data_IF_686678597566
#
_entry.id   IF_686678597566
#
_cell.length_a   1.000
_cell.length_b   1.000
_cell.length_c   1.000
_cell.angle_alpha   90.00
_cell.angle_beta   90.00
_cell.angle_gamma   90.00
#
_symmetry.space_group_name_H-M   'P 1'
#
loop_
_entity.id
_entity.type
_entity.pdbx_description
1 polymer ?
#
# COMPACT_ATOMS: atom_id res chain seq x y z
N UNK A 1 -23.16 26.76 25.12
CA UNK A 1 -23.42 25.32 24.39
C UNK A 1 -23.23 24.42 25.02
N UNK A 2 -23.64 23.49 26.33
CA UNK A 2 -23.19 22.77 27.14
C UNK A 2 -23.48 21.32 26.33
N UNK A 3 -23.39 20.19 26.63
CA UNK A 3 -23.44 18.52 26.26
C UNK A 3 -23.37 18.47 24.36
N UNK A 4 -22.83 17.58 23.93
CA UNK A 4 -22.96 16.44 23.59
C UNK A 4 -21.55 16.08 23.49
N UNK A 5 -20.93 15.32 24.51
CA UNK A 5 -19.98 14.09 24.23
C UNK A 5 -20.15 12.71 24.98
N UNK A 6 -20.07 12.19 23.79
CA UNK A 6 -20.25 9.65 24.59
C UNK A 6 -21.44 9.46 23.65
N UNK A 7 -20.97 8.80 22.23
CA UNK A 7 -21.21 8.22 21.80
C UNK A 7 -20.08 7.53 21.43
N UNK A 8 -19.84 5.76 21.75
CA UNK A 8 -18.20 5.04 21.13
C UNK A 8 -18.99 4.58 19.80
N UNK A 9 -17.91 4.49 19.46
CA UNK A 9 -17.76 3.61 17.94
C UNK A 9 -17.79 2.37 18.06
N UNK A 10 -18.89 1.76 18.18
CA UNK A 10 -19.24 0.32 18.27
C UNK A 10 -19.28 -0.28 16.82
N UNK A 11 -18.23 -0.43 15.84
CA UNK A 11 -18.37 -1.01 14.66
C UNK A 11 -19.14 -2.23 14.28
N UNK A 12 -20.38 -2.77 14.67
CA UNK A 12 -20.80 -3.87 14.53
C UNK A 12 -20.57 -4.38 13.08
N UNK A 13 -19.30 -5.59 12.66
CA UNK A 13 -19.19 -6.21 11.37
C UNK A 13 -20.32 -7.23 11.39
N UNK A 14 -21.06 -7.27 10.56
CA UNK A 14 -21.90 -7.89 10.31
C UNK A 14 -21.79 -9.12 9.24
N UNK A 15 -20.45 -10.13 9.45
CA UNK A 15 -20.13 -10.73 8.56
C UNK A 15 -21.16 -11.36 7.78
N UNK A 16 -22.01 -11.26 5.86
CA UNK A 16 -22.85 -12.20 5.39
C UNK A 16 -21.63 -13.53 5.11
N UNK A 17 -22.17 -14.23 5.86
CA UNK A 17 -21.43 -15.71 5.31
C UNK A 17 -21.48 -15.98 3.85
N UNK A 18 -21.23 -15.78 2.65
CA UNK A 18 -21.24 -16.60 1.49
C UNK A 18 -21.03 -18.29 2.03
N UNK A 19 -21.86 -18.92 1.77
CA UNK A 19 -21.31 -20.43 2.02
C UNK A 19 -20.40 -20.85 1.23
N UNK A 20 -19.19 -21.19 2.41
CA UNK A 20 -18.22 -21.79 1.43
C UNK A 20 -18.73 -23.11 1.71
N UNK A 21 -18.41 -23.99 0.29
CA UNK A 21 -18.59 -25.47 0.56
C UNK A 21 -17.72 -26.04 0.92
N UNK A 22 -17.30 -26.14 2.28
CA UNK A 22 -16.66 -26.69 3.51
C UNK A 22 -15.81 -27.96 2.61
N UNK A 23 -14.97 -27.27 2.03
CA UNK A 23 -13.50 -28.40 1.79
C UNK A 23 -12.64 -29.17 2.59
N UNK A 24 -13.74 -30.40 2.79
CA UNK A 24 -13.17 -31.64 4.00
C UNK A 24 -11.67 -32.06 3.96
N UNK A 25 -11.17 -31.69 5.47
CA UNK A 25 -9.86 -31.59 5.52
C UNK A 25 -9.36 -33.16 4.99
N UNK A 26 -10.28 -34.08 5.25
CA UNK A 26 -10.22 -35.65 5.43
C UNK A 26 -9.52 -35.72 3.41
N UNK A 27 -9.62 -35.12 2.71
CA UNK A 27 -9.55 -35.38 1.05
C UNK A 27 -8.15 -34.90 1.02
N UNK A 28 -6.96 -34.21 1.70
CA UNK A 28 -5.89 -33.94 1.70
C UNK A 28 -4.86 -34.67 2.81
N UNK A 29 -5.04 -35.57 3.77
CA UNK A 29 -5.06 -36.37 4.37
C UNK A 29 -4.19 -37.78 3.33
N UNK A 30 -3.33 -37.58 2.18
CA UNK A 30 -2.89 -38.21 1.18
C UNK A 30 -2.04 -39.95 2.26
N UNK A 31 -1.39 -39.53 3.37
CA UNK A 31 -1.01 -40.63 4.49
C UNK A 31 -2.08 -41.82 4.75
N UNK A 32 -3.79 -41.21 5.04
CA UNK A 32 -4.52 -41.25 6.32
C UNK A 32 -4.12 -41.91 7.21
N UNK A 33 -3.50 -40.89 8.13
CA UNK A 33 -2.66 -40.69 9.13
C UNK A 33 -3.73 -40.01 10.71
N UNK A 34 -5.01 -39.18 9.76
CA UNK A 34 -6.12 -38.42 10.11
C UNK A 34 -5.21 -37.21 11.06
N UNK A 35 -4.12 -36.84 10.49
CA UNK A 35 -3.71 -35.88 10.38
C UNK A 35 -3.06 -34.91 9.30
N UNK A 36 -2.97 -33.68 9.37
CA UNK A 36 -2.66 -33.51 7.55
C UNK A 36 -1.05 -33.06 7.92
N UNK A 37 -0.52 -33.65 7.56
CA UNK A 37 1.40 -33.21 7.69
C UNK A 37 1.29 -31.45 7.05
N UNK A 38 2.73 -31.22 7.04
CA UNK A 38 3.28 -29.30 6.90
C UNK A 38 2.54 -29.17 5.13
N UNK A 39 3.12 -30.73 5.02
CA UNK A 39 2.38 -30.49 3.05
C UNK A 39 1.11 -30.43 2.81
N UNK A 40 0.45 -31.72 3.58
CA UNK A 40 -1.35 -31.46 3.12
C UNK A 40 -1.84 -30.81 3.25
N UNK A 41 -1.65 -29.69 4.71
CA UNK A 41 -1.90 -28.34 5.53
C UNK A 41 -1.90 -27.57 4.46
N UNK A 42 -0.57 -26.88 3.68
CA UNK A 42 -0.26 -26.43 2.85
C UNK A 42 -1.55 -26.20 1.62
N UNK A 43 -1.36 -27.48 1.17
CA UNK A 43 -2.55 -27.85 -0.19
C UNK A 43 -3.98 -27.74 0.06
N UNK A 44 -4.16 -27.76 1.42
CA UNK A 44 -5.51 -27.72 1.57
C UNK A 44 -5.65 -25.88 2.41
N UNK A 45 -4.84 -25.70 2.45
CA UNK A 45 -4.83 -23.92 2.78
C UNK A 45 -4.59 -23.19 1.35
N UNK A 46 -4.54 -23.49 -0.15
CA UNK A 46 -3.66 -23.60 -1.05
C UNK A 46 -5.65 -23.40 -1.57
N UNK A 47 -6.06 -24.47 -1.96
CA UNK A 47 -7.22 -24.97 -2.14
C UNK A 47 -8.42 -24.34 -1.56
N UNK A 48 -8.68 -23.68 0.21
CA UNK A 48 -9.32 -22.99 0.66
C UNK A 48 -9.12 -21.54 -0.06
N UNK A 49 -7.99 -21.44 -0.26
CA UNK A 49 -8.18 -19.82 -1.06
C UNK A 49 -8.46 -20.12 -2.51
N UNK A 50 -8.05 -20.55 -3.08
CA UNK A 50 -8.21 -20.89 -4.43
C UNK A 50 -9.25 -22.08 -4.80
N UNK A 51 -10.42 -21.44 -5.13
CA UNK A 51 -11.59 -22.73 -5.43
C UNK A 51 -10.99 -23.16 -6.78
N UNK A 52 -10.49 -22.86 -7.72
CA UNK A 52 -10.14 -23.03 -9.04
C UNK A 52 -9.28 -23.86 -9.02
N UNK A 53 -8.36 -23.90 -8.59
CA UNK A 53 -7.14 -24.69 -8.02
C UNK A 53 -7.22 -26.02 -6.89
N UNK A 54 -8.32 -25.75 -6.10
CA UNK A 54 -9.07 -27.05 -6.09
C UNK A 54 -9.83 -28.01 -6.63
N UNK A 55 -10.56 -27.40 -7.69
CA UNK A 55 -11.41 -27.93 -8.37
C UNK A 55 -10.26 -29.03 -9.92
N UNK A 56 -9.11 -28.29 -9.94
CA UNK A 56 -8.50 -28.69 -11.11
C UNK A 56 -7.12 -29.35 -10.53
N UNK A 57 -6.51 -29.20 -9.37
CA UNK A 57 -5.71 -30.33 -8.97
C UNK A 57 -5.99 -31.31 -8.29
N UNK A 58 -6.25 -32.21 -9.15
CA UNK A 58 -6.35 -34.02 -9.69
C UNK A 58 -5.49 -34.18 -8.37
N UNK A 59 -4.19 -34.13 -8.26
CA UNK A 59 -3.18 -34.92 -7.76
C UNK A 59 -2.87 -34.47 -6.97
N UNK A 60 -3.65 -32.87 -5.69
CA UNK A 60 -3.12 -32.70 -4.81
C UNK A 60 -1.90 -31.83 -4.15
N UNK A 61 -1.15 -31.63 -5.58
CA UNK A 61 -0.05 -31.37 -5.10
C UNK A 61 0.42 -29.88 -4.64
N UNK A 62 -0.43 -28.84 -5.37
CA UNK A 62 -0.54 -27.66 -4.54
C UNK A 62 -0.35 -26.78 -5.93
N UNK A 63 -0.38 -27.42 -7.47
CA UNK A 63 0.18 -26.85 -8.60
C UNK A 63 -1.22 -27.71 -9.65
N UNK A 64 -1.09 -26.63 -11.01
CA UNK A 64 -1.93 -27.51 -11.99
C UNK A 64 -0.51 -27.69 -13.20
N UNK A 65 -0.63 -29.37 -13.26
CA UNK A 65 0.11 -29.69 -14.44
C UNK A 65 -0.65 -29.59 -15.37
N UNK A 66 0.41 -29.92 -16.20
CA UNK A 66 0.11 -29.58 -17.96
C UNK A 66 -1.66 -30.02 -18.56
N UNK A 67 -1.72 -31.10 -17.97
CA UNK A 67 -2.84 -31.94 -18.16
C UNK A 67 -4.02 -31.50 -17.39
N UNK A 68 -4.00 -30.72 -16.52
CA UNK A 68 -4.91 -30.12 -15.25
C UNK A 68 -5.10 -28.50 -15.99
N UNK A 69 -4.19 -27.85 -16.18
CA UNK A 69 -4.07 -26.96 -16.91
C UNK A 69 -4.58 -26.82 -18.49
N UNK A 70 -4.86 -27.65 -18.96
CA UNK A 70 -5.94 -27.89 -19.85
C UNK A 70 -7.05 -28.63 -19.76
N UNK A 71 -7.41 -29.06 -19.04
CA UNK A 71 -8.55 -29.51 -18.84
C UNK A 71 -9.41 -28.05 -17.90
N UNK A 72 -8.78 -27.34 -17.59
CA UNK A 72 -9.49 -25.94 -17.22
C UNK A 72 -9.91 -24.90 -18.32
N UNK A 73 -8.48 -24.97 -19.27
CA UNK A 73 -8.75 -24.47 -20.26
C UNK A 73 -9.61 -25.09 -21.36
N UNK A 74 -10.20 -26.21 -21.51
CA UNK A 74 -11.57 -26.97 -21.78
C UNK A 74 -12.91 -26.71 -21.72
N UNK A 75 -12.60 -26.78 -20.33
CA UNK A 75 -13.88 -26.54 -19.20
C UNK A 75 -14.53 -24.77 -19.41
N UNK A 76 -13.62 -23.68 -19.38
CA UNK A 76 -13.31 -22.64 -19.79
C UNK A 76 -14.17 -22.11 -21.41
N UNK A 77 -13.51 -23.08 -22.59
CA UNK A 77 -13.44 -22.55 -23.73
C UNK A 77 -15.12 -23.32 -23.81
N UNK A 78 -15.73 -24.38 -23.19
CA UNK A 78 -16.70 -24.68 -23.37
C UNK A 78 -17.81 -24.18 -22.81
N UNK A 79 -17.34 -23.22 -21.58
CA UNK A 79 -18.73 -22.61 -20.79
C UNK A 79 -18.61 -20.78 -21.30
N UNK A 80 -17.42 -20.26 -22.09
CA UNK A 80 -17.77 -19.66 -23.43
C UNK A 80 -18.37 -20.09 -24.55
N UNK A 81 -18.36 -21.42 -25.23
CA UNK A 81 -19.21 -21.66 -26.46
C UNK A 81 -20.79 -21.69 -26.24
N UNK A 82 -20.88 -21.61 -24.58
CA UNK A 82 -22.57 -22.15 -23.97
C UNK A 82 -22.71 -20.88 -24.00
N UNK A 83 -22.23 -19.54 -23.30
CA UNK A 83 -22.81 -18.16 -23.45
C UNK A 83 -22.47 -17.28 -24.95
N UNK A 84 -21.85 -17.68 -25.67
CA UNK A 84 -21.51 -17.12 -26.86
C UNK A 84 -22.98 -17.59 -28.05
N UNK A 85 -23.48 -18.65 -28.07
CA UNK A 85 -24.86 -19.33 -28.27
C UNK A 85 -25.89 -18.66 -28.04
N UNK A 86 -26.13 -18.59 -27.04
CA UNK A 86 -27.12 -17.42 -26.10
C UNK A 86 -27.22 -15.59 -26.59
N UNK A 87 -25.95 -15.53 -26.98
CA UNK A 87 -25.45 -14.01 -27.69
C UNK A 87 -25.93 -14.23 -29.32
N UNK A 88 -25.95 -14.98 -29.61
CA UNK A 88 -25.91 -15.55 -31.34
C UNK A 88 -27.43 -15.34 -31.42
N UNK A 89 -28.50 -15.41 -30.74
CA UNK A 89 -30.33 -15.28 -30.97
C UNK A 89 -30.62 -13.83 -31.05
N UNK A 90 -29.31 -12.90 -30.40
CA UNK A 90 -29.79 -11.43 -30.35
C UNK A 90 -29.11 -11.02 -32.25
N UNK A 91 -29.83 -10.31 -32.79
CA UNK A 91 -29.36 -9.94 -34.17
C UNK A 91 -28.61 -8.86 -33.91
N UNK A 92 -27.51 -8.88 -33.31
CA UNK A 92 -26.59 -7.25 -33.45
C UNK A 92 -25.61 -6.98 -34.93
N UNK A 93 -25.93 -6.52 -35.49
CA UNK A 93 -25.36 -5.86 -36.97
C UNK A 93 -24.44 -4.87 -36.38
N UNK A 94 -23.13 -6.02 -36.63
CA UNK A 94 -22.02 -4.16 -36.42
C UNK A 94 -21.68 -4.19 -37.37
N UNK A 95 -22.25 -2.61 -37.48
CA UNK A 95 -21.77 -2.06 -38.94
C UNK A 95 -22.07 -2.36 -40.12
N UNK A 96 -23.09 -3.15 -40.06
CA UNK A 96 -23.50 -3.29 -41.88
C UNK A 96 -22.64 -4.33 -42.57
N UNK A 97 -22.27 -5.45 -41.76
CA UNK A 97 -21.34 -6.80 -41.84
C UNK A 97 -22.12 -7.95 -40.89
N UNK A 98 -22.52 -9.27 -41.70
CA UNK A 98 -22.92 -10.49 -40.95
C UNK A 98 -21.42 -10.96 -40.22
N UNK A 99 -21.83 -11.47 -39.19
CA UNK A 99 -20.75 -11.91 -37.86
C UNK A 99 -20.10 -13.23 -38.69
N UNK A 100 -21.04 -13.74 -40.08
CA UNK A 100 -20.34 -14.46 -40.57
C UNK A 100 -19.14 -14.76 -41.46
N UNK A 101 -19.31 -13.20 -41.50
CA UNK A 101 -17.70 -12.81 -42.69
C UNK A 101 -17.17 -12.36 -41.99
N UNK A 102 -17.10 -12.20 -40.99
CA UNK A 102 -15.78 -11.80 -39.81
C UNK A 102 -15.03 -12.77 -39.06
N UNK A 103 -15.99 -13.92 -38.99
CA UNK A 103 -15.05 -15.40 -38.63
C UNK A 103 -14.39 -15.83 -39.88
N UNK A 104 -14.87 -15.40 -41.09
CA UNK A 104 -13.94 -16.19 -42.07
C UNK A 104 -12.52 -15.35 -42.35
N UNK A 105 -12.65 -14.24 -41.64
CA UNK A 105 -11.30 -13.16 -41.27
C UNK A 105 -10.49 -13.43 -40.98
N UNK A 106 -11.39 -13.81 -39.76
CA UNK A 106 -10.23 -14.64 -38.51
C UNK A 106 -9.67 -15.73 -38.64
N UNK A 107 -10.05 -16.57 -39.26
CA UNK A 107 -9.64 -17.97 -39.57
C UNK A 107 -8.76 -17.96 -40.59
N UNK A 108 -8.32 -17.08 -40.86
CA UNK A 108 -6.73 -16.84 -41.95
C UNK A 108 -5.80 -16.33 -41.32
N UNK A 109 -5.78 -15.74 -40.20
CA UNK A 109 -4.34 -15.60 -38.72
C UNK A 109 -3.97 -16.56 -38.67
N UNK A 110 -2.45 -16.89 -39.13
CA UNK A 110 -1.40 -17.82 -38.32
C UNK A 110 -1.66 -17.57 -37.31
N UNK A 111 -1.93 -19.11 -36.57
CA UNK A 111 -2.14 -19.05 -34.66
C UNK A 111 -0.60 -18.40 -34.07
N UNK A 112 -1.25 -17.30 -33.33
CA UNK A 112 0.20 -16.42 -32.91
C UNK A 112 1.30 -17.21 -31.71
N UNK A 113 2.08 -17.18 -32.63
CA UNK A 113 3.41 -17.87 -32.19
C UNK A 113 3.47 -17.77 -30.85
N UNK A 114 3.57 -18.59 -30.28
CA UNK A 114 3.90 -19.01 -28.73
C UNK A 114 5.10 -18.59 -28.91
N UNK A 115 5.20 -17.03 -27.77
CA UNK A 115 6.44 -16.60 -27.63
C UNK A 115 7.78 -17.83 -27.07
N UNK A 116 8.51 -17.65 -28.03
CA UNK A 116 9.63 -18.85 -27.49
C UNK A 116 10.07 -18.25 -26.22
N UNK A 117 10.37 -19.59 -25.43
CA UNK A 117 10.67 -19.72 -23.92
C UNK A 117 11.29 -18.62 -23.15
N UNK A 118 10.24 -17.96 -22.80
CA UNK A 118 10.95 -16.33 -22.41
C UNK A 118 11.42 -17.09 -21.22
N UNK A 119 12.93 -17.52 -20.73
CA UNK A 119 13.20 -18.21 -20.05
C UNK A 119 12.91 -17.02 -18.75
N UNK A 120 11.97 -17.97 -17.22
CA UNK A 120 11.73 -16.97 -16.69
C UNK A 120 12.90 -15.96 -16.26
N UNK A 121 12.89 -14.28 -16.25
CA UNK A 121 13.97 -13.64 -15.73
C UNK A 121 14.66 -14.09 -14.32
N UNK A 122 15.88 -14.71 -14.34
CA UNK A 122 16.65 -15.29 -13.45
C UNK A 122 16.44 -14.41 -12.85
N UNK A 123 15.64 -14.54 -11.54
CA UNK A 123 15.10 -13.35 -10.55
C UNK A 123 16.25 -13.66 -9.02
N UNK A 124 17.42 -12.63 -9.90
CA UNK A 124 18.04 -12.13 -8.72
C UNK A 124 17.77 -11.35 -8.28
N UNK A 125 17.22 -11.69 -6.57
CA UNK A 125 17.26 -10.24 -5.79
C UNK A 125 17.56 -8.83 -6.16
N UNK A 126 17.13 -8.12 -7.39
CA UNK A 126 17.14 -6.70 -7.29
C UNK A 126 17.65 -5.60 -6.55
N UNK A 127 18.87 -5.21 -6.79
CA UNK A 127 19.77 -3.89 -5.76
C UNK A 127 18.42 -3.27 -4.83
N UNK A 128 18.61 -4.01 -3.44
CA UNK A 128 17.68 -3.04 -2.90
C UNK A 128 17.58 -1.29 -2.69
N UNK A 129 16.26 -0.80 -3.10
CA UNK A 129 16.15 0.25 -3.07
C UNK A 129 16.57 1.53 -1.86
N UNK A 130 17.74 1.84 -1.96
CA UNK A 130 18.12 2.92 -0.82
C UNK A 130 17.60 3.96 -0.69
N UNK A 131 17.23 4.79 -1.28
CA UNK A 131 16.86 6.46 -1.89
C UNK A 131 15.24 6.48 -1.66
N UNK A 132 14.70 7.09 -1.09
CA UNK A 132 13.27 6.99 -0.82
C UNK A 132 12.92 8.88 -1.34
N UNK A 133 11.83 9.07 -1.87
CA UNK A 133 11.89 10.18 -2.07
C UNK A 133 9.38 10.46 -2.14
N UNK A 134 9.01 10.61 -1.02
CA UNK A 134 7.79 10.35 -0.60
C UNK A 134 7.00 11.77 0.05
N UNK A 135 6.10 11.63 0.63
CA UNK A 135 4.96 12.87 1.01
C UNK A 135 4.92 12.35 2.38
N UNK A 136 4.73 11.64 2.78
CA UNK A 136 4.02 10.46 3.76
C UNK A 136 5.35 9.96 4.68
N UNK A 137 5.05 10.12 5.94
CA UNK A 137 5.93 9.14 6.44
C UNK A 137 5.20 7.82 6.31
N UNK A 138 4.46 7.67 6.44
CA UNK A 138 3.18 6.17 6.08
C UNK A 138 3.10 5.51 4.60
N UNK A 139 4.79 6.28 3.70
CA UNK A 139 5.03 5.64 2.26
C UNK A 139 6.11 5.44 2.49
N UNK A 140 6.66 5.58 3.65
CA UNK A 140 8.46 4.97 3.38
C UNK A 140 8.64 4.14 5.01
N UNK A 141 7.61 3.64 5.51
CA UNK A 141 7.35 3.10 7.20
C UNK A 141 7.86 1.43 7.03
N UNK A 142 8.63 0.93 5.95
CA UNK A 142 9.33 -0.33 6.33
C UNK A 142 10.54 -0.25 5.12
N UNK A 143 10.90 0.44 4.37
CA UNK A 143 12.01 0.76 3.90
C UNK A 143 11.88 0.10 2.60
N UNK A 144 11.10 -0.70 2.25
CA UNK A 144 10.83 -1.93 1.86
C UNK A 144 10.40 -0.99 -0.15
N UNK A 145 11.05 -1.24 -1.42
CA UNK A 145 10.57 -1.48 -2.44
C UNK A 145 9.72 -2.82 -2.37
N UNK A 146 8.07 -2.31 -2.51
CA UNK A 146 7.20 -3.85 -3.12
C UNK A 146 7.75 -4.44 -4.26
N UNK A 147 7.96 -5.66 -3.63
CA UNK A 147 8.09 -6.78 -5.11
C UNK A 147 6.42 -7.02 -5.53
N UNK A 148 5.95 -7.25 -6.54
CA UNK A 148 4.80 -7.29 -6.97
C UNK A 148 3.90 -8.04 -6.16
N UNK A 149 4.52 -9.33 -5.64
CA UNK A 149 3.60 -10.49 -4.78
C UNK A 149 3.77 -9.94 -3.32
N UNK A 150 3.77 -8.72 -2.68
CA UNK A 150 4.18 -8.72 -1.23
C UNK A 150 3.48 -6.93 -1.40
N UNK A 151 1.74 -6.49 -0.92
CA UNK A 151 1.41 -5.42 -0.86
C UNK A 151 1.56 -4.43 0.31
N UNK A 152 3.48 -4.78 0.84
CA UNK A 152 4.09 -3.13 0.91
C UNK A 152 3.60 -2.15 -0.13
N UNK A 153 3.25 -0.55 0.29
CA UNK A 153 3.43 0.60 -0.55
C UNK A 153 4.31 0.55 -2.23
N UNK A 154 4.34 0.00 -2.97
CA UNK A 154 4.68 0.10 -4.19
C UNK A 154 5.09 1.25 -4.25
N UNK A 155 6.07 1.90 -5.54
CA UNK A 155 6.16 3.00 -5.90
C UNK A 155 4.99 3.83 -6.27
N UNK A 156 4.21 2.96 -7.06
CA UNK A 156 2.86 3.45 -7.79
C UNK A 156 1.53 3.93 -6.74
N UNK A 157 1.82 3.26 -5.58
CA UNK A 157 0.78 3.31 -4.09
C UNK A 157 0.84 4.14 -3.46
N UNK A 158 2.54 4.90 -3.41
CA UNK A 158 2.90 5.48 -2.31
C UNK A 158 2.45 7.39 -2.82
N UNK A 159 2.22 8.20 -2.41
CA UNK A 159 2.19 9.67 -2.21
C UNK A 159 3.72 10.09 -2.39
N UNK A 160 3.73 10.78 -3.42
CA UNK A 160 4.72 11.56 -4.03
C UNK A 160 5.32 13.31 -3.50
N UNK A 161 6.36 13.52 -3.23
CA UNK A 161 6.84 14.50 -3.04
C UNK A 161 5.96 15.50 -3.68
N UNK A 162 5.93 16.70 -3.23
CA UNK A 162 5.41 17.94 -4.22
C UNK A 162 6.49 19.22 -3.42
N UNK A 163 6.72 20.15 -4.22
CA UNK A 163 7.17 21.13 -4.55
C UNK A 163 6.36 22.28 -5.79
N UNK A 164 5.63 23.61 -5.14
CA UNK A 164 5.06 24.37 -6.06
C UNK A 164 5.85 25.55 -6.04
N UNK A 165 6.29 26.47 -6.64
CA UNK A 165 6.58 27.77 -6.94
C UNK A 165 5.37 28.32 -7.13
N UNK A 166 4.96 30.32 -6.70
CA UNK A 166 4.09 30.63 -7.70
C UNK A 166 4.70 32.14 -7.45
N UNK A 167 4.55 32.68 -8.43
CA UNK A 167 5.18 34.36 -8.54
C UNK A 167 4.33 35.13 -9.49
N UNK A 168 3.94 36.52 -8.28
CA UNK A 168 2.97 37.25 -8.56
C UNK A 168 3.60 38.50 -8.94
N UNK A 169 3.90 39.04 -10.19
CA UNK A 169 4.20 40.24 -10.99
C UNK A 169 3.50 41.55 -10.27
N UNK A 170 2.12 41.25 -9.76
CA UNK A 170 1.18 42.83 -9.39
C UNK A 170 1.88 42.94 -8.00
N UNK A 171 1.58 41.80 -7.12
CA UNK A 171 1.68 42.15 -5.39
C UNK A 171 3.56 42.36 -5.37
N UNK A 172 4.55 42.19 -6.20
CA UNK A 172 5.69 41.59 -6.32
C UNK A 172 5.97 40.05 -5.47
N UNK A 173 5.57 39.27 -5.30
CA UNK A 173 5.44 38.77 -3.92
C UNK A 173 6.38 37.26 -4.93
N UNK A 174 6.78 36.28 -3.98
CA UNK A 174 7.40 34.87 -4.37
C UNK A 174 7.10 33.76 -3.23
N UNK A 175 6.23 32.96 -3.68
CA UNK A 175 5.84 31.61 -2.52
C UNK A 175 6.44 30.12 -3.26
N UNK A 176 6.98 29.65 -2.28
CA UNK A 176 7.40 28.46 -2.36
C UNK A 176 6.84 27.86 -1.60
N UNK A 177 6.35 26.46 -2.28
CA UNK A 177 5.44 25.22 -0.74
C UNK A 177 6.07 24.24 -1.18
N UNK A 178 6.66 23.61 -0.12
CA UNK A 178 7.24 22.07 -0.26
C UNK A 178 6.15 21.12 0.74
N UNK A 179 5.93 20.01 0.36
CA UNK A 179 5.85 18.97 0.96
C UNK A 179 6.20 17.51 0.86
N UNK A 180 7.30 16.89 1.30
CA UNK A 180 7.90 15.95 0.66
C UNK A 180 9.37 15.63 2.30
N UNK A 181 9.49 14.24 1.90
CA UNK A 181 10.22 13.33 2.45
C UNK A 181 11.03 12.82 1.49
N UNK A 182 12.76 13.25 2.02
CA UNK A 182 14.06 12.42 1.37
C UNK A 182 14.53 11.10 3.20
N UNK A 183 14.39 10.26 2.44
CA UNK A 183 14.74 8.89 3.60
C UNK A 183 16.14 8.20 2.25
N UNK A 184 17.03 7.63 3.33
CA UNK A 184 18.04 7.26 2.52
C UNK A 184 18.44 5.83 3.59
N UNK A 185 18.81 4.54 3.40
CA UNK A 185 18.63 3.57 4.13
C UNK A 185 20.32 3.20 3.87
N UNK A 186 20.61 3.41 5.26
CA UNK A 186 22.10 2.81 5.66
C UNK A 186 22.48 1.42 5.80
N UNK A 187 21.33 0.45 6.30
CA UNK A 187 21.63 -0.64 6.71
C UNK A 187 20.07 -1.41 6.87
N UNK A 188 20.03 -2.56 5.88
CA UNK A 188 18.99 -3.02 5.93
C UNK A 188 19.32 -4.30 6.41
N UNK A 189 18.63 -4.93 7.31
CA UNK A 189 18.93 -6.57 7.55
C UNK A 189 17.50 -7.18 7.76
N UNK A 190 17.24 -6.70 6.93
CA UNK A 190 15.21 -7.30 6.88
C UNK A 190 15.12 -8.47 6.26
N UNK A 191 14.58 -9.90 6.37
CA UNK A 191 15.24 -11.06 5.36
C UNK A 191 14.15 -10.70 4.33
N UNK A 192 12.62 -10.21 4.25
CA UNK A 192 12.03 -10.14 3.49
C UNK A 192 12.20 -8.46 2.56
N UNK A 193 13.56 -8.15 3.16
CA UNK A 193 14.07 -7.51 1.63
C UNK A 193 15.27 -8.21 0.76
N UNK A 194 15.00 -8.10 -0.14
CA UNK A 194 14.36 -7.12 -1.22
C UNK A 194 13.29 -8.12 -1.99
N UNK A 195 12.85 -9.61 -1.53
CA UNK A 195 12.49 -10.70 -2.50
C UNK A 195 11.48 -11.56 -1.45
N UNK A 196 10.76 -11.16 -0.75
CA UNK A 196 9.92 -12.50 0.23
C UNK A 196 9.06 -12.73 -1.01
N UNK A 197 8.70 -13.99 -1.41
CA UNK A 197 8.21 -14.35 -2.81
C UNK A 197 6.99 -15.24 -2.05
N UNK A 198 6.87 -16.04 -0.69
CA UNK A 198 5.88 -16.93 -0.12
C UNK A 198 5.79 -17.85 -0.74
N UNK A 199 6.99 -18.49 -2.08
CA UNK A 199 6.66 -19.32 -2.64
C UNK A 199 7.29 -20.59 -1.49
N UNK A 200 6.84 -21.85 -2.13
CA UNK A 200 7.51 -23.47 -0.97
C UNK A 200 9.29 -22.95 -1.03
N UNK A 201 9.73 -22.66 -2.15
CA UNK A 201 11.40 -22.32 -1.87
C UNK A 201 12.11 -21.66 -1.02
N UNK A 202 11.06 -20.05 -0.86
CA UNK A 202 11.29 -18.99 -0.04
C UNK A 202 12.12 -19.30 1.37
N UNK A 203 13.23 -18.97 1.20
CA UNK A 203 14.48 -19.54 2.35
C UNK A 203 13.49 -19.14 3.37
N UNK A 204 12.99 -18.40 3.94
CA UNK A 204 11.60 -17.51 4.73
C UNK A 204 10.43 -17.93 5.31
N UNK A 205 9.93 -18.98 4.40
CA UNK A 205 8.78 -19.35 4.44
C UNK A 205 8.20 -20.09 5.52
N UNK A 206 10.05 -20.77 6.03
CA UNK A 206 10.39 -21.69 6.71
C UNK A 206 10.18 -21.02 8.59
N UNK A 207 9.80 -19.92 8.97
CA UNK A 207 10.21 -18.94 9.99
C UNK A 207 8.83 -19.78 10.70
N UNK A 208 8.76 -19.77 12.71
CA UNK A 208 7.67 -20.43 13.12
C UNK A 208 7.13 -18.73 13.25
N UNK A 209 6.17 -18.31 12.89
CA UNK A 209 5.30 -16.77 13.24
C UNK A 209 4.43 -17.15 14.41
N UNK A 210 4.85 -18.30 15.19
CA UNK A 210 3.99 -18.54 16.51
C UNK A 210 4.74 -17.89 17.85
N UNK A 211 6.24 -17.79 17.71
CA UNK A 211 7.28 -17.39 18.49
C UNK A 211 7.80 -15.60 18.03
N UNK A 212 7.36 -14.83 18.90
CA UNK A 212 7.98 -14.10 18.71
C UNK A 212 9.13 -13.49 18.87
N UNK A 213 9.47 -13.20 17.41
CA UNK A 213 11.38 -13.13 17.24
C UNK A 213 11.94 -12.26 16.33
N UNK A 214 13.02 -11.55 16.85
CA UNK A 214 13.18 -10.68 15.84
C UNK A 214 13.74 -11.33 14.92
N UNK A 215 12.98 -10.14 13.79
CA UNK A 215 12.68 -10.80 12.06
C UNK A 215 14.14 -10.09 11.59
N UNK A 216 13.98 -8.54 11.40
CA UNK A 216 15.09 -7.77 10.79
C UNK A 216 15.30 -6.76 11.86
N UNK A 217 16.06 -5.99 11.15
CA UNK A 217 16.49 -4.03 11.39
C UNK A 217 16.78 -3.57 10.13
N UNK A 218 16.25 -2.01 10.41
CA UNK A 218 16.33 -1.38 9.71
C UNK A 218 17.12 0.31 9.93
N UNK A 219 18.19 0.94 9.42
CA UNK A 219 18.27 2.05 10.00
C UNK A 219 18.78 3.04 8.52
N UNK A 220 17.63 4.26 8.98
CA UNK A 220 17.83 4.98 7.65
C UNK A 220 17.66 6.62 7.77
N UNK A 221 18.36 7.19 7.56
CA UNK A 221 18.64 8.86 7.77
C UNK A 221 17.27 9.32 6.88
N UNK A 222 16.54 10.37 7.43
CA UNK A 222 15.54 10.90 6.72
C UNK A 222 15.80 12.62 7.17
N UNK A 223 14.87 12.83 5.72
CA UNK A 223 14.55 14.23 5.78
C UNK A 223 13.21 15.23 5.54
N UNK A 224 12.40 15.56 6.47
CA UNK A 224 11.04 16.32 5.96
C UNK A 224 11.00 17.91 5.91
N UNK A 225 10.24 17.84 4.57
CA UNK A 225 9.84 19.50 4.81
C UNK A 225 8.43 19.68 4.67
N UNK A 226 8.01 20.69 5.17
CA UNK A 226 6.51 21.15 4.71
C UNK A 226 6.41 22.33 5.46
N UNK A 227 5.47 23.14 4.40
CA UNK A 227 5.42 24.07 4.27
C UNK A 227 5.10 25.34 3.26
N UNK A 228 5.41 26.53 3.27
CA UNK A 228 5.68 27.67 2.89
C UNK A 228 6.95 28.77 2.96
N UNK A 229 7.21 29.14 2.09
CA UNK A 229 7.88 30.53 2.14
C UNK A 229 7.46 31.59 1.47
N UNK A 230 7.56 33.07 1.64
CA UNK A 230 6.98 33.82 0.87
C UNK A 230 8.45 34.59 0.98
N UNK A 231 8.34 35.71 -0.37
CA UNK A 231 9.00 36.64 -0.45
C UNK A 231 8.54 38.08 -1.22
N UNK A 232 7.75 38.94 -0.36
CA UNK A 232 8.21 39.54 0.64
C UNK A 232 7.81 38.41 2.06
N UNK A 233 8.10 38.85 2.90
CA UNK A 233 8.01 37.25 4.64
C UNK A 233 6.69 37.90 4.66
N UNK A 234 5.88 36.56 5.12
CA UNK A 234 4.31 37.08 5.44
C UNK A 234 3.85 37.10 6.94
N UNK A 235 3.38 37.21 7.65
CA UNK A 235 3.05 36.65 8.58
C UNK A 235 2.46 35.08 8.92
N UNK A 236 1.70 34.77 7.41
CA UNK A 236 0.79 33.60 7.22
C UNK A 236 2.29 32.31 7.12
N UNK A 237 3.57 32.38 6.92
CA UNK A 237 4.58 31.95 6.53
C UNK A 237 4.71 31.24 8.06
N UNK A 238 4.65 29.46 7.38
CA UNK A 238 4.66 28.71 7.74
C UNK A 238 5.27 27.47 7.57
N UNK A 239 6.62 26.90 7.86
CA UNK A 239 7.36 25.83 8.01
C UNK A 239 7.98 24.91 8.75
N UNK A 240 8.12 23.64 8.55
CA UNK A 240 8.71 22.88 9.31
C UNK A 240 9.66 22.09 8.67
N UNK A 241 11.18 22.12 9.02
CA UNK A 241 12.22 21.08 8.41
C UNK A 241 12.40 20.11 9.37
N UNK A 242 12.29 19.09 9.34
CA UNK A 242 12.84 17.59 10.15
C UNK A 242 14.23 16.73 9.67
N UNK A 243 14.84 16.93 10.74
CA UNK A 243 16.13 15.66 9.94
C UNK A 243 16.43 14.95 11.11
N UNK A 244 16.57 13.49 10.56
CA UNK A 244 16.36 12.41 12.14
C UNK A 244 17.09 10.75 11.54
N UNK A 245 17.28 10.03 12.23
CA UNK A 245 17.43 8.85 12.15
C UNK A 245 16.70 7.83 12.65
N UNK A 246 15.96 6.75 11.40
CA UNK A 246 14.84 5.90 12.44
C UNK A 246 15.65 4.35 12.14
N UNK A 247 15.33 4.09 13.02
CA UNK A 247 16.02 2.69 13.64
C UNK A 247 14.59 2.02 14.27
N UNK A 248 14.31 1.02 12.60
CA UNK A 248 13.57 0.30 13.02
C UNK A 248 14.26 -1.62 13.32
N UNK A 249 12.95 -2.20 13.71
CA UNK A 249 12.93 -3.49 14.16
C UNK A 249 11.98 -4.01 13.84
N UNK A 250 11.93 -4.95 13.00
CA UNK A 250 10.54 -5.91 12.55
C UNK A 250 10.65 -7.09 13.66
N UNK A 251 9.74 -7.35 14.15
CA UNK A 251 9.27 -8.63 15.10
C UNK A 251 8.68 -9.22 14.66
N UNK A 252 8.65 -10.71 14.04
CA UNK A 252 7.81 -11.53 13.51
C UNK A 252 6.86 -12.70 14.67
N UNK A 253 5.69 -12.49 14.48
CA UNK A 253 5.07 -13.51 15.63
C UNK A 253 4.34 -13.17 16.53
N UNK A 254 3.49 -13.55 17.32
CA UNK A 254 2.81 -12.29 18.19
C UNK A 254 1.59 -13.06 18.10
N UNK A 255 0.35 -12.53 19.88
CA UNK A 255 -0.42 -12.82 19.43
C UNK A 255 -1.97 -12.38 19.05
N UNK A 256 -1.55 -11.48 18.35
CA UNK A 256 -2.54 -10.22 17.66
C UNK A 256 -2.27 -10.03 16.26
N UNK A 257 -0.42 -10.53 15.68
CA UNK A 257 -0.14 -9.63 14.62
C UNK A 257 1.05 -10.99 13.87
N UNK A 258 0.74 -10.82 13.07
CA UNK A 258 1.82 -11.80 12.43
C UNK A 258 3.29 -11.37 11.99
N UNK A 259 3.38 -9.80 11.86
CA UNK A 259 4.53 -8.91 12.00
C UNK A 259 4.38 -8.19 12.31
N UNK A 260 5.57 -6.91 13.33
CA UNK A 260 4.74 -5.74 13.84
C UNK A 260 6.28 -4.90 13.24
N UNK A 261 6.30 -3.89 13.36
CA UNK A 261 7.29 -2.75 13.85
C UNK A 261 7.50 -2.11 14.64
N UNK A 262 8.67 -1.99 15.24
CA UNK A 262 8.96 -0.83 16.12
C UNK A 262 9.96 0.19 15.52
N UNK A 263 9.30 1.40 15.56
CA UNK A 263 10.41 2.51 15.07
C UNK A 263 10.71 3.45 16.20
N UNK A 264 12.02 3.95 16.38
CA UNK A 264 12.42 4.69 17.21
C UNK A 264 13.64 5.87 16.20
N UNK A 265 13.26 7.10 16.82
CA UNK A 265 13.52 8.14 15.66
C UNK A 265 13.62 9.45 16.43
N UNK A 266 15.22 9.72 16.75
CA UNK A 266 15.51 10.97 17.14
C UNK A 266 15.78 11.94 16.01
N UNK A 267 15.24 13.11 16.26
CA UNK A 267 14.99 14.27 15.33
C UNK A 267 15.80 15.47 15.93
N UNK A 268 16.38 16.26 14.79
CA UNK A 268 16.29 18.04 15.01
C UNK A 268 15.18 18.80 13.66
N UNK A 269 14.50 19.46 14.65
CA UNK A 269 13.48 20.53 13.85
C UNK A 269 13.77 21.68 13.57
N UNK A 270 13.88 22.67 12.60
CA UNK A 270 13.62 23.89 12.36
C UNK A 270 12.74 24.58 11.21
N UNK A 271 12.74 25.63 10.77
CA UNK A 271 12.02 26.24 10.03
C UNK A 271 12.50 26.73 8.20
N UNK A 272 11.73 26.92 6.87
CA UNK A 272 12.95 26.88 6.00
C UNK A 272 13.65 28.45 6.25
N UNK A 273 13.93 29.18 7.13
CA UNK A 273 14.49 30.16 7.36
C UNK A 273 15.74 29.72 8.55
N UNK A 274 15.62 28.93 8.82
CA UNK A 274 16.37 28.23 10.03
C UNK A 274 16.45 29.27 11.03
N UNK A 275 15.48 29.65 11.71
CA UNK A 275 15.01 30.08 12.97
C UNK A 275 14.72 29.44 14.07
N UNK A 276 13.93 28.24 13.25
CA UNK A 276 12.96 27.47 14.56
C UNK A 276 14.74 26.26 15.15
N UNK A 277 13.87 26.06 16.60
CA UNK A 277 15.47 25.10 16.94
C UNK A 277 14.32 24.06 18.16
N UNK A 278 14.30 22.66 17.56
CA UNK A 278 13.33 21.86 18.11
C UNK A 278 13.82 20.68 17.95
N UNK A 279 13.89 20.29 19.17
CA UNK A 279 14.58 18.40 19.13
C UNK A 279 13.71 17.74 19.97
N UNK A 280 13.57 16.04 19.35
CA UNK A 280 12.53 15.38 19.67
C UNK A 280 13.09 13.78 19.49
N UNK A 281 12.27 13.04 19.71
CA UNK A 281 12.47 11.79 19.90
C UNK A 281 10.71 11.17 19.35
N UNK A 282 10.83 10.39 18.46
CA UNK A 282 9.32 9.74 18.22
C UNK A 282 9.56 8.31 18.45
N UNK A 283 8.69 7.53 18.91
CA UNK A 283 8.59 6.79 18.57
C UNK A 283 7.32 5.94 18.62
N UNK A 284 6.84 5.28 17.38
CA UNK A 284 6.32 4.49 16.79
C UNK A 284 6.07 2.91 16.30
N UNK A 285 4.81 2.05 16.79
CA UNK A 285 4.56 0.65 16.52
C UNK A 285 3.47 0.67 15.25
N UNK A 286 3.70 -0.10 14.63
CA UNK A 286 3.22 -0.30 13.49
C UNK A 286 2.75 -1.83 13.18
N UNK A 287 1.37 -2.37 13.23
CA UNK A 287 1.10 -3.81 12.96
C UNK A 287 1.05 -4.15 11.29
N UNK A 288 1.35 -5.36 10.86
CA UNK A 288 1.60 -5.56 9.14
C UNK A 288 0.31 -7.46 9.69
N UNK A 289 -0.59 -7.31 9.26
CA UNK A 289 -1.44 -8.67 9.13
C UNK A 289 -1.96 -8.63 7.76
N UNK A 290 -1.72 -9.40 7.08
CA UNK A 290 -2.18 -8.76 5.48
C UNK A 290 -3.18 -9.79 5.58
N UNK A 291 -3.77 -10.64 6.14
CA UNK A 291 -4.89 -11.40 6.30
C UNK A 291 -5.98 -10.33 6.65
N UNK A 292 -5.97 -9.58 6.96
CA UNK A 292 -7.09 -8.54 7.63
C UNK A 292 -6.52 -7.30 7.13
N UNK A 293 -5.98 -7.15 6.09
CA UNK A 293 -5.20 -6.26 4.77
C UNK A 293 -5.07 -4.99 5.75
N UNK A 294 -4.23 -5.57 6.63
CA UNK A 294 -3.42 -4.60 7.63
C UNK A 294 -2.16 -4.31 7.25
N UNK A 295 -1.41 -2.96 6.99
CA UNK A 295 0.15 -2.79 6.42
C UNK A 295 0.59 -2.98 4.91
N UNK A 296 -1.00 -3.63 4.36
CA UNK A 296 -0.36 -4.21 2.99
C UNK A 296 -1.88 -5.17 2.50
N UNK A 297 -1.67 -6.30 1.50
CA UNK A 297 -2.19 -6.80 0.49
C UNK A 297 -1.48 -8.17 0.81
N UNK A 298 -1.69 -9.19 1.12
CA UNK A 298 -0.92 -10.95 -0.38
C UNK A 298 -1.39 -10.96 -0.83
N UNK A 299 -0.85 -11.26 -2.13
CA UNK A 299 -1.60 -10.95 -3.26
C UNK A 299 -3.14 -11.58 -3.86
N UNK A 300 -3.73 -10.54 -3.73
CA UNK A 300 -5.54 -11.02 -4.39
C UNK A 300 -6.54 -9.91 -4.44
N UNK A 301 -6.39 -9.19 -4.89
CA UNK A 301 -7.80 -8.54 -5.16
C UNK A 301 -8.61 -8.30 -4.30
N UNK A 302 -9.42 -7.40 -3.69
CA UNK A 302 -10.69 -7.72 -3.00
C UNK A 302 -11.37 -7.87 -4.27
N UNK A 303 -11.75 -7.69 -5.08
CA UNK A 303 -12.51 -7.80 -6.43
C UNK A 303 -11.84 -7.71 -7.85
N UNK A 304 -12.15 -8.22 -8.85
CA UNK A 304 -12.07 -7.80 -10.01
C UNK A 304 -11.54 -6.25 -10.30
N UNK A 305 -12.20 -5.62 -9.74
CA UNK A 305 -12.36 -4.35 -10.11
C UNK A 305 -11.57 -3.29 -8.80
N UNK A 306 -11.25 -4.07 -7.70
CA UNK A 306 -10.99 -3.22 -6.78
C UNK A 306 -9.75 -4.04 -5.71
N UNK A 307 -8.85 -3.75 -5.44
CA UNK A 307 -8.34 -3.77 -4.04
C UNK A 307 -7.94 -2.43 -3.06
N UNK A 308 -8.01 -3.16 -1.96
CA UNK A 308 -7.91 -2.31 -0.74
C UNK A 308 -6.93 -2.78 0.35
N UNK A 309 -6.48 -1.89 1.24
CA UNK A 309 -5.98 -2.10 2.58
C UNK A 309 -5.67 -1.15 3.09
N UNK A 310 -5.20 -1.04 5.13
CA UNK A 310 -5.55 -0.21 5.64
C UNK A 310 -4.21 -0.06 6.56
N UNK A 311 -3.93 1.16 6.83
CA UNK A 311 -2.54 1.09 7.79
C UNK A 311 -3.24 1.79 8.92
N UNK A 312 -2.35 1.54 10.12
CA UNK A 312 -2.16 2.12 11.13
C UNK A 312 -0.66 2.05 11.96
N UNK A 313 -0.16 3.15 12.67
CA UNK A 313 0.67 3.72 13.05
C UNK A 313 0.44 4.38 14.24
N UNK A 314 0.28 3.81 15.89
CA UNK A 314 0.60 4.50 16.98
C UNK A 314 1.93 5.22 16.94
N UNK A 315 1.86 5.85 17.24
CA UNK A 315 3.29 6.62 17.97
C UNK A 315 3.05 8.02 19.02
N UNK A 316 4.55 8.06 20.05
CA UNK A 316 4.40 8.97 20.56
C UNK A 316 5.81 9.93 20.81
N UNK A 317 5.53 10.85 20.18
CA UNK A 317 6.68 11.89 20.01
C UNK A 317 6.78 13.05 21.19
N UNK A 318 8.03 12.57 21.79
CA UNK A 318 8.21 13.83 22.58
C UNK A 318 9.17 14.96 22.15
N UNK A 319 9.04 16.19 22.10
CA UNK A 319 10.11 17.35 22.14
C UNK A 319 9.86 18.86 22.53
N UNK A 320 11.21 19.24 22.47
CA UNK A 320 11.73 20.30 23.15
C UNK A 320 11.55 21.66 22.08
N UNK A 321 10.85 22.23 22.37
CA UNK A 321 11.19 23.64 21.65
C UNK A 321 12.01 24.74 22.36
N UNK A 322 13.18 25.20 21.73
CA UNK A 322 13.99 26.23 22.33
C UNK A 322 13.66 27.43 21.43
N UNK A 323 13.61 27.39 20.18
CA UNK A 323 13.48 28.54 19.55
C UNK A 323 11.94 28.05 18.64
N UNK A 324 10.93 29.07 18.29
CA UNK A 324 9.50 28.78 17.69
C UNK A 324 9.42 28.55 16.86
N UNK A 325 10.10 29.60 15.65
CA UNK A 325 10.32 30.06 14.37
C UNK A 325 9.25 30.57 14.06
N UNK A 326 9.49 30.13 12.72
CA UNK A 326 7.98 30.12 11.55
C UNK A 326 6.81 28.54 12.00
N UNK A 327 6.83 28.13 13.32
CA UNK A 327 6.03 27.37 13.68
C UNK A 327 4.41 28.31 14.56
N UNK A 328 3.44 27.34 14.66
CA UNK A 328 2.75 27.70 15.78
C UNK A 328 2.71 27.35 17.17
N UNK A 329 3.88 26.91 17.35
CA UNK A 329 4.21 26.08 18.61
C UNK A 329 5.12 27.27 19.82
N UNK A 330 5.13 27.02 20.98
CA UNK A 330 5.02 27.30 21.82
C UNK A 330 6.42 27.08 22.86
N UNK A 331 7.42 27.95 22.73
CA UNK A 331 8.67 26.86 23.91
C UNK A 331 8.22 26.40 25.29
N UNK A 332 9.27 25.00 25.02
CA UNK A 332 8.59 24.39 26.28
C UNK A 332 8.61 23.02 25.79
N UNK A 333 8.08 22.11 26.44
CA UNK A 333 7.95 20.42 26.12
C UNK A 333 6.50 20.18 25.81
N UNK A 334 6.80 19.06 24.87
CA UNK A 334 5.50 18.87 24.29
C UNK A 334 5.54 17.35 24.14
N UNK A 335 4.41 16.39 24.90
CA UNK A 335 4.45 15.38 24.95
C UNK A 335 3.03 15.08 24.24
N UNK A 336 3.28 14.05 23.01
CA UNK A 336 2.21 13.64 21.89
C UNK A 336 2.09 12.18 22.32
N UNK A 337 0.86 12.06 22.04
CA UNK A 337 0.33 10.54 21.90
C UNK A 337 -0.77 10.22 20.80
N UNK A 338 -0.62 9.22 19.79
CA UNK A 338 -2.10 9.06 19.09
C UNK A 338 -1.28 8.29 17.70
N UNK A 339 -2.49 8.04 17.05
CA UNK A 339 -2.14 7.34 15.64
C UNK A 339 -2.48 7.74 14.55
N UNK A 340 -2.42 7.22 13.57
CA UNK A 340 -2.46 7.91 12.35
C UNK A 340 -3.33 6.59 11.71
N UNK A 341 -4.13 6.82 11.15
CA UNK A 341 -4.49 5.63 10.09
C UNK A 341 -4.97 5.84 8.60
N UNK A 342 -4.77 4.80 7.41
CA UNK A 342 -5.02 5.43 6.46
C UNK A 342 -5.63 4.16 5.93
N UNK A 343 -6.28 4.32 4.91
CA UNK A 343 -7.30 3.60 4.07
C UNK A 343 -7.16 3.59 2.68
N UNK A 344 -6.19 2.91 1.68
CA UNK A 344 -5.30 2.88 0.30
C UNK A 344 -6.61 2.07 -0.35
N UNK A 345 -7.12 2.56 -1.67
CA UNK A 345 -7.84 1.80 -2.71
C UNK A 345 -7.12 1.71 -4.18
N UNK A 346 -7.38 0.84 -4.64
CA UNK A 346 -6.58 1.04 -6.21
C UNK A 346 -7.66 0.38 -6.97
N UNK A 347 -8.46 1.21 -7.52
CA UNK A 347 -9.13 1.01 -8.86
C UNK A 347 -8.22 -0.19 -9.86
N UNK A 348 -9.18 -1.07 -10.73
CA UNK A 348 -8.41 -1.83 -11.37
C UNK A 348 -6.80 -2.27 -11.44
N UNK A 349 -6.84 -3.36 -9.97
CA UNK A 349 -5.27 -3.94 -10.04
C UNK A 349 -5.09 -5.17 -10.57
N UNK A 350 -3.83 -4.63 -10.55
CA UNK A 350 -3.04 -5.49 -11.69
C UNK A 350 -3.36 -7.41 -11.25
N UNK A 351 -4.26 -8.49 -11.94
CA UNK A 351 -4.42 -9.67 -11.88
C UNK A 351 -3.12 -10.32 -12.17
N UNK A 352 -2.43 -9.94 -13.29
CA UNK A 352 -1.62 -11.32 -13.93
C UNK A 352 -0.86 -12.40 -12.69
N UNK A 353 -0.58 -11.59 -11.57
CA UNK A 353 0.13 -12.05 -10.98
C UNK A 353 -0.56 -13.72 -10.64
N UNK A 354 -1.85 -13.44 -10.19
CA UNK A 354 -2.23 -14.69 -9.72
C UNK A 354 -3.79 -15.30 -10.41
N UNK A 355 -4.00 -14.65 -11.56
CA UNK A 355 -4.43 -15.27 -12.61
C UNK A 355 -3.15 -14.71 -13.67
N UNK A 356 -2.50 -15.38 -13.89
CA UNK A 356 -1.83 -15.22 -15.72
C UNK A 356 -2.62 -15.02 -17.00
N UNK A 357 -3.85 -15.71 -16.66
CA UNK A 357 -4.71 -16.04 -17.80
C UNK A 357 -6.06 -15.28 -17.40
N UNK A 358 -5.97 -14.39 -16.35
CA UNK A 358 -6.91 -13.06 -16.62
C UNK A 358 -6.73 -11.70 -17.04
N UNK A 359 -7.62 -11.99 -18.36
CA UNK A 359 -7.27 -10.85 -19.29
C UNK A 359 -7.66 -9.44 -18.21
N UNK A 360 -7.02 -8.50 -18.32
CA UNK A 360 -7.05 -7.32 -17.65
C UNK A 360 -8.44 -6.54 -18.40
N UNK A 361 -9.92 -6.01 -17.62
CA UNK A 361 -10.69 -5.49 -18.11
C UNK A 361 -10.33 -4.11 -18.79
N UNK A 362 -9.86 -4.01 -17.74
CA UNK A 362 -8.78 -2.18 -18.05
C UNK A 362 -7.18 -2.43 -18.25
N UNK A 363 -6.90 -2.96 -19.39
CA UNK A 363 -5.08 -2.57 -19.51
C UNK A 363 -4.14 -1.38 -19.18
N UNK A 364 -4.82 -0.57 -19.98
CA UNK A 364 -4.22 0.72 -19.48
C UNK A 364 -4.73 1.65 -18.34
N UNK A 365 -5.09 0.94 -17.29
CA UNK A 365 -6.05 1.99 -16.08
C UNK A 365 -5.21 1.13 -15.05
N UNK A 366 -4.56 -0.18 -15.54
CA UNK A 366 -4.41 -1.14 -14.40
C UNK A 366 -2.99 0.05 -13.50
N UNK A 367 -3.39 -0.08 -11.81
CA UNK A 367 -2.61 0.76 -10.51
C UNK A 367 -2.51 2.19 -11.18
N UNK A 368 -3.34 2.70 -12.15
CA UNK A 368 -3.12 4.09 -12.30
C UNK A 368 -4.11 4.75 -11.28
N UNK A 369 -5.16 4.45 -11.15
CA UNK A 369 -5.93 5.42 -10.08
C UNK A 369 -5.69 4.83 -8.39
N UNK A 370 -5.98 6.14 -7.91
CA UNK A 370 -5.80 5.38 -6.28
C UNK A 370 -6.12 6.33 -5.49
N UNK A 371 -7.18 6.12 -4.43
CA UNK A 371 -7.33 6.93 -3.41
C UNK A 371 -6.78 6.75 -2.14
N UNK A 372 -6.81 8.22 -1.34
CA UNK A 372 -6.26 7.60 0.17
C UNK A 372 -7.19 8.42 1.38
N UNK A 373 -7.63 7.76 2.06
CA UNK A 373 -8.28 8.59 2.91
C UNK A 373 -7.34 8.40 4.40
N UNK A 374 -7.00 9.34 5.09
CA UNK A 374 -6.02 9.50 6.09
C UNK A 374 -6.59 10.14 7.10
N UNK A 375 -6.30 9.54 8.74
CA UNK A 375 -6.86 10.64 9.51
C UNK A 375 -5.91 10.63 10.81
N UNK A 376 -5.19 11.71 11.02
CA UNK A 376 -4.01 11.35 12.06
C UNK A 376 -4.64 12.63 13.82
N UNK A 377 -4.46 11.74 14.33
CA UNK A 377 -5.31 11.60 15.72
C UNK A 377 -4.01 11.88 16.78
N UNK A 378 -3.78 13.03 17.12
CA UNK A 378 -2.75 13.09 18.33
C UNK A 378 -2.95 14.20 19.61
N UNK A 379 -3.00 13.56 20.61
CA UNK A 379 -2.96 13.98 22.07
C UNK A 379 -2.03 15.10 22.46
N UNK A 380 -1.57 16.37 23.13
CA UNK A 380 -0.68 16.49 23.70
C UNK A 380 -0.94 16.62 25.04
N UNK A 381 -0.06 16.25 26.33
CA UNK A 381 -0.58 15.45 27.61
C UNK A 381 -0.63 16.82 28.33
N UNK A 382 0.09 17.37 28.13
CA UNK A 382 0.82 18.65 29.22
C UNK A 382 -0.28 20.23 28.54
N UNK A 383 -0.80 19.93 27.77
CA UNK A 383 -1.17 21.54 27.22
C UNK A 383 -3.08 20.72 27.15
N UNK A 384 -2.92 19.64 26.69
CA UNK A 384 -4.09 19.03 26.74
C UNK A 384 -4.63 19.60 25.21
N UNK A 385 -3.89 19.70 24.49
CA UNK A 385 -4.25 20.31 22.79
C UNK A 385 -4.67 18.60 21.95
N UNK A 386 -5.90 19.12 21.72
CA UNK A 386 -6.23 17.66 20.52
C UNK A 386 -5.63 18.14 19.44
N UNK A 387 -4.57 17.22 18.51
CA UNK A 387 -4.59 17.96 16.92
C UNK A 387 -5.56 16.42 16.32
N UNK A 388 -6.20 16.58 15.39
CA UNK A 388 -7.10 15.66 14.47
C UNK A 388 -6.90 16.56 13.22
N UNK A 389 -6.15 15.44 12.36
CA UNK A 389 -6.04 15.92 10.75
C UNK A 389 -6.79 15.07 9.77
N UNK A 390 -7.43 15.18 8.94
CA UNK A 390 -8.09 14.20 8.24
C UNK A 390 -7.87 14.78 7.08
N UNK A 391 -7.69 13.92 5.34
CA UNK A 391 -7.59 14.32 4.37
C UNK A 391 -7.64 12.92 3.61
N UNK A 392 -8.64 13.39 2.41
CA UNK A 392 -9.18 12.60 1.02
C UNK A 392 -7.99 12.88 -0.21
N UNK A 393 -7.53 11.88 -0.89
CA UNK A 393 -6.84 12.11 -1.78
C UNK A 393 -7.09 11.44 -3.06
N UNK A 394 -7.10 11.67 -4.45
CA UNK A 394 -7.24 10.88 -5.31
C UNK A 394 -6.41 11.26 -6.51
N UNK A 395 -6.02 10.32 -6.91
CA UNK A 395 -4.72 10.64 -7.70
C UNK A 395 -4.65 9.42 -8.74
N UNK A 396 -3.94 9.84 -9.98
CA UNK A 396 -3.06 9.40 -11.46
C UNK A 396 -2.23 9.52 -11.29
N UNK A 397 -1.66 8.29 -11.94
CA UNK A 397 -0.12 7.64 -12.07
C UNK A 397 0.21 8.07 -13.55
N UNK A 398 0.65 8.79 -13.81
CA UNK A 398 1.26 9.58 -15.31
C UNK A 398 1.88 8.13 -15.87
N UNK A 399 2.90 7.48 -15.16
CA UNK A 399 3.83 6.99 -15.92
C UNK A 399 3.26 5.29 -14.99
N UNK A 400 3.54 4.18 -15.70
CA UNK A 400 3.35 2.65 -15.58
C UNK A 400 3.38 2.81 -14.18
N UNK A 401 4.51 3.08 -14.12
CA UNK A 401 5.53 2.79 -12.89
C UNK A 401 5.35 3.35 -11.88
N UNK A 402 4.16 4.55 -11.76
CA UNK A 402 4.10 5.33 -10.97
C UNK A 402 5.02 6.35 -10.00
N UNK A 403 6.04 6.31 -11.25
CA UNK A 403 7.59 7.60 -10.78
C UNK A 403 6.67 8.72 -10.82
N UNK A 404 5.51 9.28 -11.41
CA UNK A 404 4.82 10.64 -11.73
C UNK A 404 3.44 10.34 -11.76
N UNK A 405 2.98 11.35 -10.95
CA UNK A 405 1.35 11.58 -10.49
C UNK A 405 1.07 12.53 -10.60
N UNK A 406 -0.45 12.69 -10.77
CA UNK A 406 -1.17 14.35 -10.59
C UNK A 406 -2.25 13.62 -9.56
N UNK A 407 -2.58 14.59 -8.52
CA UNK A 407 -3.27 14.56 -7.50
C UNK A 407 -4.36 15.58 -7.09
N UNK A 408 -5.47 15.11 -6.56
CA UNK A 408 -6.11 16.17 -5.86
C UNK A 408 -6.28 15.69 -4.27
N UNK A 409 -6.53 16.75 -3.60
CA UNK A 409 -6.60 16.17 -2.28
C UNK A 409 -6.83 16.90 -1.54
N UNK A 410 -7.77 16.91 -0.32
CA UNK A 410 -8.46 17.82 0.39
C UNK A 410 -7.72 17.31 2.05
N UNK A 411 -8.00 18.74 2.77
CA UNK A 411 -7.10 17.99 3.89
C UNK A 411 -7.77 19.38 4.78
N UNK A 412 -8.52 18.58 5.95
CA UNK A 412 -9.03 19.53 6.93
C UNK A 412 -8.57 19.31 8.49
N UNK A 413 -8.53 20.09 9.47
CA UNK A 413 -8.09 20.01 11.10
C UNK A 413 -6.64 21.09 11.37
N UNK A 414 -5.98 19.73 12.14
CA UNK A 414 -5.03 21.30 12.92
C UNK A 414 -3.86 19.90 12.91
N UNK A 415 -2.90 20.40 12.44
CA UNK A 415 -1.28 19.70 12.19
C UNK A 415 -0.93 19.69 13.32
N UNK A 416 -0.34 18.76 14.07
CA UNK A 416 0.55 18.13 15.43
C UNK A 416 1.80 19.01 15.39
N UNK A 417 2.50 19.28 14.34
CA UNK A 417 3.55 19.54 13.91
C UNK A 417 4.23 21.11 13.91
N UNK A 418 2.70 21.45 13.57
CA UNK A 418 3.17 23.28 12.75
C UNK A 418 2.08 23.66 13.86
N UNK A 419 0.63 23.31 14.53
CA UNK A 419 -0.48 23.59 15.24
C UNK A 419 -0.95 24.75 14.44
N UNK A 420 -0.74 24.64 12.91
CA UNK A 420 -1.34 24.75 12.26
C UNK A 420 -2.92 24.60 11.52
N UNK A 421 -4.61 25.35 11.92
CA UNK A 421 -5.46 24.85 11.29
C UNK A 421 -5.45 24.54 9.71
N UNK A 422 -5.83 23.42 9.13
CA UNK A 422 -5.58 23.24 7.39
C UNK A 422 -7.23 23.12 7.22
N UNK A 423 -7.65 23.99 5.73
CA UNK A 423 -8.50 23.75 4.89
C UNK A 423 -8.76 23.98 3.95
N UNK A 424 -7.82 22.83 3.29
CA UNK A 424 -7.55 23.20 1.35
C UNK A 424 -7.35 21.71 1.04
N UNK A 425 -8.15 22.56 -0.23
CA UNK A 425 -7.60 21.78 -1.79
C UNK A 425 -6.15 22.41 -2.06
N UNK A 426 -5.56 20.90 -2.97
CA UNK A 426 -4.18 20.86 -3.46
C UNK A 426 -4.72 20.13 -3.97
N UNK A 427 -4.36 20.33 -5.71
CA UNK A 427 -3.51 19.77 -6.80
C UNK A 427 -2.25 19.79 -6.87
N UNK A 428 -1.67 18.49 -7.01
CA UNK A 428 -0.07 18.51 -6.99
C UNK A 428 0.09 17.78 -8.39
N UNK A 429 1.31 18.08 -8.87
CA UNK A 429 2.15 17.42 -9.75
C UNK A 429 3.05 16.53 -8.39
N UNK A 430 3.11 15.09 -8.58
CA UNK A 430 3.97 14.42 -7.28
C UNK A 430 4.80 13.92 -8.21
N UNK A 431 6.02 13.65 -7.68
CA UNK A 431 7.22 12.97 -7.63
C UNK A 431 7.79 11.38 -6.99
N UNK A 432 7.79 11.04 -7.27
CA UNK A 432 7.96 9.30 -6.40
C UNK A 432 9.56 8.65 -6.44
N UNK A 433 10.41 8.93 -5.76
CA UNK A 433 11.36 7.61 -6.40
C UNK A 433 11.50 6.69 -4.73
#
# INVERSE_FOLDING_TARGET
MKHIISTAFAIVLTSSSLAAETLSAAKYDRNKDGVLDEREALVWRLHVQDPMLAKYDVNLNGKLDPSEAEKLRLENEASFGTRSRTVANDVLFFKDRKIADIDKVASTRPPPAIPADVKPPKGGCQEQQRLFIRRDRLDTYQYREGTFVTGFVPRSKAKGASASFAHDDLDRSQSLTVNGRVSYVLSQNDPMSPCFTGLPDDPYAKRDFNVPSLFGTTVALWTDAQGTINAPRTKSEKSAVKTGIDAQAAIAGGPLFDLQYVIVSPYAQTDFRGEGRIYGFTAAWEPFAPNARLGGTIGAPATKYLDWFWQLRAEADIKRVDVVGATALTRGDYTWGGAVARLHLTPFPDRSIYDPFAEPVFADLIGRFYADVTVNYHREFNRRIDALLWGVEVGFNITPDGAASVSVSYTDGLEKDTLIKQRQYLVALNYKL
#
